data_IF_786098002133
#
_entry.id   IF_786098002133
#
_cell.length_a   1.000
_cell.length_b   1.000
_cell.length_c   1.000
_cell.angle_alpha   90.00
_cell.angle_beta   90.00
_cell.angle_gamma   90.00
#
_symmetry.space_group_name_H-M   'P 1'
#
loop_
_entity.id
_entity.type
_entity.pdbx_description
1 polymer ?
#
# COMPACT_ATOMS: atom_id res chain seq x y z
N UNK A 1 -33.42 -44.20 -21.16
CA UNK A 1 -31.84 -44.18 -21.21
C UNK A 1 -32.08 -42.67 -21.22
N UNK A 2 -32.04 -42.41 -19.88
CA UNK A 2 -32.07 -40.89 -19.31
C UNK A 2 -30.63 -40.80 -18.33
N UNK A 3 -30.04 -40.53 -19.31
CA UNK A 3 -28.31 -40.75 -19.42
C UNK A 3 -28.08 -39.05 -20.33
N UNK A 4 -27.33 -38.24 -19.27
CA UNK A 4 -26.52 -37.01 -20.32
C UNK A 4 -27.12 -35.38 -20.32
N UNK A 5 -28.10 -35.19 -19.63
CA UNK A 5 -28.58 -33.78 -19.93
C UNK A 5 -28.01 -33.09 -17.77
N UNK A 6 -27.59 -34.20 -17.33
CA UNK A 6 -26.66 -33.76 -15.80
C UNK A 6 -25.54 -33.17 -15.90
N UNK A 7 -24.91 -33.93 -16.51
CA UNK A 7 -23.23 -33.68 -17.05
C UNK A 7 -22.85 -32.72 -17.25
N UNK A 8 -23.83 -31.88 -18.27
CA UNK A 8 -23.35 -30.34 -18.71
C UNK A 8 -23.43 -29.28 -17.45
N UNK A 9 -24.75 -29.36 -16.94
CA UNK A 9 -24.26 -28.78 -15.53
C UNK A 9 -23.84 -28.74 -14.46
N UNK A 10 -23.46 -29.76 -14.47
CA UNK A 10 -22.14 -30.26 -13.51
C UNK A 10 -21.32 -29.43 -13.79
N UNK A 11 -20.38 -29.69 -15.54
CA UNK A 11 -19.45 -29.35 -16.13
C UNK A 11 -19.27 -27.65 -15.54
N UNK A 12 -20.46 -27.10 -15.84
CA UNK A 12 -20.75 -25.68 -16.10
C UNK A 12 -20.55 -24.96 -14.61
N UNK A 13 -20.76 -25.62 -13.37
CA UNK A 13 -20.61 -25.69 -12.15
C UNK A 13 -19.43 -25.28 -11.76
N UNK A 14 -18.91 -26.55 -12.05
CA UNK A 14 -17.18 -26.58 -11.85
C UNK A 14 -16.25 -25.72 -12.40
N UNK A 15 -16.59 -25.21 -13.73
CA UNK A 15 -15.83 -24.31 -14.20
C UNK A 15 -15.82 -23.05 -13.93
N UNK A 16 -17.16 -22.24 -13.69
CA UNK A 16 -17.66 -21.06 -12.59
C UNK A 16 -16.64 -21.40 -11.63
N UNK A 17 -16.79 -22.43 -10.39
CA UNK A 17 -15.86 -22.82 -9.21
C UNK A 17 -14.29 -22.61 -8.80
N UNK A 18 -13.87 -22.99 -10.82
CA UNK A 18 -12.93 -22.84 -10.82
C UNK A 18 -12.12 -21.39 -11.16
N UNK A 19 -12.83 -21.14 -12.36
CA UNK A 19 -12.98 -19.82 -12.66
C UNK A 19 -13.19 -18.59 -10.75
N UNK A 20 -13.93 -18.94 -10.82
CA UNK A 20 -14.13 -18.55 -9.14
C UNK A 20 -12.56 -18.48 -8.38
N UNK A 21 -11.88 -19.47 -8.15
CA UNK A 21 -11.01 -19.81 -6.97
C UNK A 21 -9.70 -19.11 -7.94
N UNK A 22 -9.53 -19.23 -9.09
CA UNK A 22 -8.68 -18.27 -9.49
C UNK A 22 -8.38 -17.09 -9.97
N UNK A 23 -10.22 -16.30 -9.55
CA UNK A 23 -9.96 -14.88 -9.64
C UNK A 23 -10.01 -14.24 -8.39
N UNK A 24 -10.05 -15.42 -7.24
CA UNK A 24 -10.13 -15.37 -5.82
C UNK A 24 -8.36 -15.49 -5.02
N UNK A 25 -7.29 -16.03 -5.73
CA UNK A 25 -6.15 -16.17 -5.92
C UNK A 25 -5.33 -15.15 -6.08
N UNK A 26 -5.50 -14.87 -7.56
CA UNK A 26 -5.56 -13.55 -8.49
C UNK A 26 -5.63 -12.25 -7.58
N UNK A 27 -6.86 -11.90 -6.95
CA UNK A 27 -7.00 -11.13 -6.29
C UNK A 27 -6.42 -10.84 -4.62
N UNK A 28 -5.83 -12.32 -4.39
CA UNK A 28 -5.18 -12.11 -2.86
C UNK A 28 -3.72 -11.63 -3.22
N UNK A 29 -3.10 -12.35 -4.61
CA UNK A 29 -2.04 -11.50 -5.01
C UNK A 29 -1.83 -10.11 -5.25
N UNK A 30 -3.09 -9.68 -6.12
CA UNK A 30 -2.62 -8.36 -6.34
C UNK A 30 -2.99 -7.15 -4.96
N UNK A 31 -3.77 -7.60 -3.41
CA UNK A 31 -3.76 -7.01 -2.39
C UNK A 31 -2.18 -6.38 -1.73
N UNK A 32 -2.87 -5.33 -2.51
CA UNK A 32 -1.70 -4.10 -1.46
C UNK A 32 -1.69 -4.42 -0.22
N UNK A 33 -0.19 -4.29 0.64
CA UNK A 33 -0.23 -3.58 2.30
C UNK A 33 -0.84 -2.44 2.44
N UNK A 34 -1.40 -2.48 3.61
CA UNK A 34 -1.91 -0.70 4.41
C UNK A 34 -0.56 -0.11 4.07
N UNK A 35 -0.35 1.47 3.88
CA UNK A 35 0.28 2.28 3.22
C UNK A 35 0.90 2.59 4.86
N UNK A 36 2.04 2.74 5.30
CA UNK A 36 2.50 3.36 6.66
C UNK A 36 1.73 4.47 7.38
N UNK A 37 1.24 4.45 8.61
CA UNK A 37 0.60 5.36 8.88
C UNK A 37 1.47 6.99 9.03
N UNK A 38 2.91 6.11 9.55
CA UNK A 38 3.97 7.06 9.76
C UNK A 38 4.43 8.32 8.74
N UNK A 39 3.95 7.28 7.11
CA UNK A 39 3.92 8.20 6.05
C UNK A 39 2.70 8.92 5.48
N UNK A 40 1.82 8.77 6.20
CA UNK A 40 0.90 9.48 6.28
C UNK A 40 1.05 11.46 7.08
N UNK A 41 1.93 11.25 7.68
CA UNK A 41 1.66 12.49 8.55
C UNK A 41 2.15 13.58 8.51
N UNK A 42 1.89 14.60 8.57
CA UNK A 42 2.46 15.96 8.22
C UNK A 42 3.88 16.43 9.67
N UNK A 43 4.44 16.92 9.22
CA UNK A 43 5.73 17.62 10.04
C UNK A 43 5.21 19.61 9.86
N UNK A 44 5.32 20.06 11.70
CA UNK A 44 5.43 21.42 11.10
C UNK A 44 7.15 21.81 12.17
N UNK A 45 7.26 22.69 11.82
CA UNK A 45 8.49 23.38 11.79
C UNK A 45 8.47 23.31 13.38
N UNK A 46 7.66 23.46 14.39
CA UNK A 46 7.47 24.07 15.60
C UNK A 46 8.22 25.67 15.89
N UNK A 47 8.78 26.50 14.76
CA UNK A 47 9.02 28.12 14.89
C UNK A 47 7.39 28.50 15.54
N UNK A 48 7.92 29.71 16.70
CA UNK A 48 6.85 30.61 16.84
C UNK A 48 6.79 32.21 17.04
N UNK A 49 5.87 33.04 17.30
CA UNK A 49 6.18 34.31 17.51
C UNK A 49 6.97 34.44 18.67
N UNK A 50 7.94 35.10 18.17
CA UNK A 50 8.93 35.68 19.07
C UNK A 50 10.09 34.55 19.02
N UNK A 51 10.16 33.90 18.64
CA UNK A 51 11.69 32.89 18.38
C UNK A 51 12.41 34.14 17.37
N UNK A 52 13.59 33.82 18.50
CA UNK A 52 14.77 34.46 17.73
C UNK A 52 15.03 33.88 16.39
N UNK A 53 15.47 35.10 15.25
CA UNK A 53 15.66 34.19 13.59
C UNK A 53 16.57 33.56 13.47
N UNK A 54 17.25 32.85 14.15
CA UNK A 54 18.27 31.88 13.95
C UNK A 54 18.10 30.54 14.90
N UNK A 55 17.07 30.44 15.77
CA UNK A 55 16.37 29.55 16.76
C UNK A 55 15.20 28.88 15.81
N UNK A 56 14.74 29.90 14.85
CA UNK A 56 13.29 29.61 14.12
C UNK A 56 14.34 28.93 12.61
N UNK A 57 15.29 29.26 12.33
CA UNK A 57 16.00 29.08 11.35
C UNK A 57 16.59 27.52 11.50
N UNK A 58 17.03 26.87 13.06
CA UNK A 58 17.53 25.77 13.42
C UNK A 58 15.86 25.07 13.62
N UNK A 59 14.90 25.36 13.73
CA UNK A 59 13.92 24.62 14.25
C UNK A 59 13.36 24.22 12.64
N UNK A 60 13.30 25.44 12.09
CA UNK A 60 12.76 25.10 10.73
C UNK A 60 13.64 23.87 10.18
N UNK A 61 14.87 24.05 10.28
CA UNK A 61 15.99 23.30 9.19
C UNK A 61 16.19 21.57 10.09
N UNK A 62 15.44 21.37 11.82
CA UNK A 62 15.15 20.11 11.80
C UNK A 62 13.96 19.45 11.69
N UNK A 63 13.37 20.06 11.25
CA UNK A 63 12.56 19.76 10.99
C UNK A 63 12.15 19.20 9.74
N UNK A 64 12.47 20.00 8.78
CA UNK A 64 13.17 19.08 7.19
C UNK A 64 14.02 18.16 7.27
N UNK A 65 15.33 17.95 8.19
CA UNK A 65 15.64 16.62 8.09
C UNK A 65 14.86 15.60 8.62
N UNK A 66 13.88 15.57 9.53
CA UNK A 66 13.36 14.94 9.93
C UNK A 66 12.27 14.81 8.76
N UNK A 67 11.94 15.30 8.24
CA UNK A 67 10.84 14.92 7.23
C UNK A 67 11.42 14.07 6.00
N UNK A 68 12.39 14.88 5.52
CA UNK A 68 13.09 14.55 4.46
C UNK A 68 13.94 12.76 4.46
N UNK A 69 14.29 12.19 6.11
CA UNK A 69 14.52 11.15 6.45
C UNK A 69 13.37 10.30 6.11
N UNK A 70 11.98 10.90 6.62
CA UNK A 70 10.86 10.31 6.41
C UNK A 70 10.40 9.83 5.08
N UNK A 71 10.48 10.75 4.26
CA UNK A 71 10.33 10.42 3.08
C UNK A 71 11.47 9.46 2.18
N UNK A 72 12.85 9.21 2.71
CA UNK A 72 13.51 8.28 2.29
C UNK A 72 12.72 7.05 2.21
N UNK A 73 12.28 6.90 3.94
CA UNK A 73 12.28 5.29 4.23
C UNK A 73 10.52 5.17 3.34
N UNK A 74 9.71 5.97 3.38
CA UNK A 74 8.56 5.63 2.86
C UNK A 74 8.91 5.46 1.01
N UNK A 75 9.70 6.21 0.68
CA UNK A 75 9.91 5.70 -0.72
C UNK A 75 10.63 4.20 -0.98
N UNK A 76 11.45 4.16 -0.08
CA UNK A 76 12.25 2.75 0.32
C UNK A 76 11.29 1.25 0.49
N UNK A 77 10.08 1.82 1.30
CA UNK A 77 9.37 0.86 1.53
C UNK A 77 8.64 0.47 0.11
N UNK A 78 8.19 1.29 -0.22
CA UNK A 78 7.29 1.18 -1.57
C UNK A 78 8.19 0.69 -2.62
N UNK A 79 9.50 1.57 -3.04
CA UNK A 79 10.25 0.69 -4.03
C UNK A 79 10.67 -0.52 -3.66
N UNK A 80 10.62 -1.45 -2.37
CA UNK A 80 10.81 -2.87 -2.45
C UNK A 80 9.45 -3.96 -2.04
N UNK A 81 8.21 -2.99 -2.27
CA UNK A 81 7.33 -3.55 -2.29
C UNK A 81 6.51 -3.68 -3.89
N UNK A 82 7.12 -2.74 -4.51
CA UNK A 82 7.21 -2.70 -5.98
C UNK A 82 8.24 -3.93 -6.77
N UNK A 83 9.08 -4.19 -6.06
CA UNK A 83 10.10 -5.14 -6.64
C UNK A 83 9.85 -6.05 -5.85
N UNK A 84 9.16 -6.30 -5.55
CA UNK A 84 8.62 -7.84 -4.81
C UNK A 84 7.38 -8.25 -5.51
N UNK A 85 6.69 -7.04 -6.43
CA UNK A 85 5.72 -7.64 -7.11
C UNK A 85 6.28 -7.53 -9.22
N UNK A 86 7.45 -7.45 -9.15
CA UNK A 86 7.95 -7.46 -10.88
C UNK A 86 8.73 -8.96 -10.56
#
# INVERSE_FOLDING_TARGET
MLIFCAACSQTEFEQARDAGRRAGELRAQNALPEYPDDCRQLVRSGVAIGDRLDVALLKADAALSGQNDRIQRCADWYDGLRASRS
#
